data_IF_472474738355
#
_entry.id   IF_472474738355
#
_cell.length_a   1.000
_cell.length_b   1.000
_cell.length_c   1.000
_cell.angle_alpha   90.00
_cell.angle_beta   90.00
_cell.angle_gamma   90.00
#
_symmetry.space_group_name_H-M   'P 1'
#
loop_
_entity.id
_entity.type
_entity.pdbx_description
1 polymer ?
#
# COMPACT_ATOMS: atom_id res chain seq x y z
N UNK A 1 -5.47 9.81 0.45
CA UNK A 1 -6.30 8.76 -1.37
C UNK A 1 -4.71 8.92 -1.94
N UNK A 2 -4.60 7.35 -2.47
CA UNK A 2 -3.91 6.76 -3.59
C UNK A 2 -4.37 6.25 -4.41
N UNK A 3 -3.84 6.52 -6.09
CA UNK A 3 -4.25 5.63 -7.23
C UNK A 3 -3.11 4.86 -6.98
N UNK A 4 -2.92 3.42 -8.04
CA UNK A 4 -2.80 2.86 -8.54
C UNK A 4 -2.19 3.44 -10.37
N UNK A 5 -0.92 3.43 -10.18
CA UNK A 5 -0.74 4.24 -11.42
C UNK A 5 0.09 3.01 -12.32
N UNK A 6 0.93 1.93 -12.14
CA UNK A 6 1.29 0.75 -12.57
C UNK A 6 0.49 0.35 -13.67
N UNK A 7 0.80 -0.40 -14.35
CA UNK A 7 0.27 -1.23 -15.56
C UNK A 7 -0.63 -2.70 -14.82
N UNK A 8 0.48 -3.00 -14.24
CA UNK A 8 0.15 -4.38 -13.65
C UNK A 8 -0.20 -4.43 -12.18
N UNK A 9 -0.99 -3.43 -11.47
CA UNK A 9 -1.51 -3.07 -10.64
C UNK A 9 -0.85 -3.78 -9.26
N UNK A 10 -1.53 -3.94 -8.34
CA UNK A 10 -0.92 -4.46 -7.02
C UNK A 10 -1.35 -6.29 -7.23
N UNK A 11 -0.25 -6.49 -7.78
CA UNK A 11 0.16 -7.89 -7.72
C UNK A 11 1.37 -8.23 -6.63
N UNK A 12 1.56 -9.56 -6.70
CA UNK A 12 2.85 -9.93 -5.63
C UNK A 12 3.82 -9.54 -5.20
N UNK A 13 4.63 -8.83 -6.10
CA UNK A 13 5.88 -8.58 -5.74
C UNK A 13 5.41 -6.85 -4.99
N UNK A 14 4.81 -5.52 -5.73
CA UNK A 14 4.50 -4.87 -4.95
C UNK A 14 3.78 -5.10 -3.51
N UNK A 15 2.85 -5.85 -2.94
CA UNK A 15 2.25 -6.19 -1.84
C UNK A 15 3.18 -6.80 -1.44
N UNK A 16 4.25 -7.31 -1.70
CA UNK A 16 5.62 -7.93 -0.76
C UNK A 16 5.96 -6.89 -0.41
N UNK A 17 6.65 -5.08 -1.16
CA UNK A 17 7.51 -4.73 -1.10
C UNK A 17 6.98 -4.08 -0.13
N UNK A 18 5.50 -3.95 -0.32
CA UNK A 18 4.98 -2.50 0.84
C UNK A 18 4.75 -3.44 2.58
N UNK A 19 5.03 -4.57 2.38
CA UNK A 19 4.53 -5.16 3.79
C UNK A 19 6.33 -5.39 4.01
N UNK A 20 7.39 -5.20 3.30
CA UNK A 20 8.58 -5.34 3.87
C UNK A 20 8.73 -3.53 4.29
N UNK A 21 8.54 -3.01 3.45
CA UNK A 21 8.74 -1.33 3.86
C UNK A 21 8.19 -1.09 5.22
N UNK A 22 6.54 -1.72 5.61
CA UNK A 22 5.16 -1.65 6.68
C UNK A 22 6.32 -1.60 7.62
N UNK A 23 6.87 -2.96 7.23
CA UNK A 23 7.60 -3.96 8.43
C UNK A 23 8.78 -3.33 9.57
N UNK A 24 9.48 -2.61 8.66
CA UNK A 24 10.15 -0.95 9.53
C UNK A 24 9.53 -0.19 10.35
N UNK A 25 8.49 -0.43 10.38
CA UNK A 25 7.84 0.58 11.40
C UNK A 25 6.92 0.07 12.39
N UNK A 26 6.86 0.71 13.37
CA UNK A 26 5.45 0.15 14.91
C UNK A 26 4.45 0.66 14.26
N UNK A 27 3.87 1.67 13.85
CA UNK A 27 3.03 1.96 13.37
C UNK A 27 2.40 1.15 12.62
N UNK A 28 0.83 1.27 13.24
CA UNK A 28 -0.06 0.31 12.64
C UNK A 28 -0.10 0.86 11.36
N UNK A 29 -0.91 -0.06 10.10
CA UNK A 29 -0.93 0.15 8.79
C UNK A 29 -2.27 -0.18 8.16
N UNK A 30 -3.21 0.53 7.42
CA UNK A 30 -4.35 -0.13 6.99
C UNK A 30 -4.64 0.58 5.62
N UNK A 31 -5.28 -0.51 4.79
CA UNK A 31 -5.48 -0.25 3.10
C UNK A 31 -6.48 -0.82 3.09
N UNK A 32 -7.38 0.35 2.19
CA UNK A 32 -8.78 0.35 2.26
C UNK A 32 -9.75 0.57 0.56
N UNK A 33 -10.27 -0.28 0.18
CA UNK A 33 -11.02 -0.02 -1.23
C UNK A 33 -12.37 0.16 -1.10
N UNK A 34 -12.84 0.73 -1.11
CA UNK A 34 -14.90 0.89 -1.46
C UNK A 34 -15.43 0.36 0.02
N UNK A 35 -14.59 0.68 1.52
CA UNK A 35 -14.74 0.47 2.56
C UNK A 35 -14.30 -0.62 2.71
N UNK A 36 -13.40 -1.74 2.06
CA UNK A 36 -13.13 -2.70 2.49
C UNK A 36 -11.48 -2.51 3.22
N UNK A 37 -11.29 -2.84 3.97
CA UNK A 37 -9.95 -2.78 4.87
C UNK A 37 -9.57 -3.73 5.14
N UNK A 38 -7.90 -4.16 4.85
CA UNK A 38 -7.05 -4.82 4.92
C UNK A 38 -5.81 -4.19 5.57
N UNK A 39 -5.29 -4.90 6.46
CA UNK A 39 -4.10 -4.86 7.13
C UNK A 39 -2.94 -4.96 6.22
N UNK A 40 -2.01 -3.34 6.05
CA UNK A 40 -1.01 -3.21 5.04
C UNK A 40 0.31 -3.85 5.33
N UNK A 41 0.41 -4.91 6.34
CA UNK A 41 1.38 -5.51 6.50
C UNK A 41 1.23 -6.99 6.50
N UNK A 42 0.62 -7.86 6.32
CA UNK A 42 -0.04 -9.04 5.78
C UNK A 42 -0.64 -8.87 3.71
N UNK A 43 0.87 -9.44 3.64
CA UNK A 43 0.65 -9.68 1.99
C UNK A 43 -0.54 -10.31 1.48
N UNK A 44 -1.10 -11.07 1.76
CA UNK A 44 -2.59 -11.77 1.88
C UNK A 44 -3.82 -10.70 1.62
N UNK A 45 -3.68 -9.91 2.60
CA UNK A 45 -4.65 -9.12 3.07
C UNK A 45 -4.50 -8.06 1.67
N UNK A 46 -3.36 -7.54 1.65
CA UNK A 46 -3.17 -6.62 0.62
C UNK A 46 -3.26 -7.16 -0.61
N UNK A 47 -3.42 -8.33 -1.49
CA UNK A 47 -3.35 -9.03 -2.61
C UNK A 47 -5.19 -9.27 -2.66
N UNK A 48 -5.97 -9.50 -1.28
CA UNK A 48 -7.60 -9.77 -1.52
C UNK A 48 -8.10 -8.55 -1.89
N UNK A 49 -7.40 -7.03 -2.01
CA UNK A 49 -8.03 -5.90 -2.72
C UNK A 49 -8.27 -6.04 -4.25
N UNK A 50 -7.59 -6.72 -4.86
CA UNK A 50 -7.47 -6.85 -6.27
C UNK A 50 -7.14 -5.70 -7.10
N UNK A 51 -6.56 -4.65 -6.53
CA UNK A 51 -6.92 -3.52 -7.15
C UNK A 51 -5.92 -3.18 -8.17
N UNK A 52 -6.35 -2.66 -9.15
CA UNK A 52 -5.96 -2.44 -10.73
C UNK A 52 -5.29 -1.23 -10.83
N UNK A 53 -4.75 -0.88 -11.90
CA UNK A 53 -4.37 -0.11 -12.74
C UNK A 53 -5.95 1.32 -12.33
N UNK A 54 -5.55 2.51 -11.98
CA UNK A 54 -6.36 3.10 -12.07
C UNK A 54 -7.30 3.16 -10.63
N UNK A 55 -7.25 2.07 -9.85
CA UNK A 55 -8.09 2.22 -8.34
C UNK A 55 -7.75 3.35 -7.35
N UNK A 56 -8.51 3.17 -6.49
CA UNK A 56 -8.07 4.52 -5.72
C UNK A 56 -8.18 3.55 -4.54
N UNK A 57 -7.58 3.58 -3.36
CA UNK A 57 -7.02 3.40 -1.85
C UNK A 57 -7.24 4.10 -0.93
N UNK A 58 -7.47 3.86 0.04
CA UNK A 58 -7.01 5.07 1.33
C UNK A 58 -6.44 4.44 2.11
N UNK A 59 -5.49 5.21 2.72
CA UNK A 59 -4.43 4.42 3.71
C UNK A 59 -4.26 5.12 4.80
N UNK A 60 -4.28 4.19 5.79
CA UNK A 60 -4.81 5.02 7.27
C UNK A 60 -3.41 4.39 7.95
N UNK A 61 -2.72 5.12 8.97
CA UNK A 61 -1.37 4.80 9.66
C UNK A 61 -1.66 5.57 11.08
N UNK A 62 -1.05 4.35 12.11
CA UNK A 62 -1.81 4.98 13.43
C UNK A 62 -0.15 4.24 14.46
N UNK A 63 0.13 5.13 15.03
CA UNK A 63 1.11 5.34 16.04
C UNK A 63 2.57 6.30 16.14
N UNK A 64 3.40 5.95 17.00
CA UNK A 64 4.42 7.12 16.99
C UNK A 64 5.69 7.26 15.58
N UNK A 65 5.60 6.40 14.72
CA UNK A 65 6.21 6.37 12.89
C UNK A 65 5.53 6.80 12.17
N UNK A 66 4.38 7.14 12.51
CA UNK A 66 3.24 6.78 11.44
C UNK A 66 3.40 7.65 10.63
N UNK A 67 4.31 9.10 10.44
CA UNK A 67 4.20 9.97 10.15
C UNK A 67 5.30 9.59 8.61
N UNK A 68 6.82 8.58 9.50
CA UNK A 68 7.83 8.59 8.47
C UNK A 68 7.35 7.10 7.76
N UNK A 69 6.46 6.00 7.91
CA UNK A 69 5.81 5.31 7.08
C UNK A 69 4.68 5.69 6.27
N UNK A 70 4.06 6.86 6.30
CA UNK A 70 3.28 7.59 5.13
C UNK A 70 4.19 7.87 4.31
N UNK A 71 4.98 8.83 4.62
CA UNK A 71 5.83 9.24 3.23
C UNK A 71 6.32 8.44 3.03
N UNK A 72 7.21 7.25 3.30
CA UNK A 72 8.05 6.19 2.55
C UNK A 72 6.69 5.63 1.58
N UNK A 73 5.74 4.92 2.16
CA UNK A 73 4.62 4.09 1.38
C UNK A 73 3.88 4.67 0.16
N UNK A 74 3.46 6.17 0.45
CA UNK A 74 2.99 7.38 -0.58
C UNK A 74 3.73 7.15 -1.58
N UNK A 75 5.19 7.50 -1.24
CA UNK A 75 6.01 7.89 -2.66
C UNK A 75 6.27 6.24 -3.33
N UNK A 76 6.07 5.02 -2.54
CA UNK A 76 6.28 4.23 -3.31
C UNK A 76 5.10 3.88 -4.22
N UNK A 77 3.73 3.92 -3.69
CA UNK A 77 2.62 4.15 -4.60
C UNK A 77 2.51 4.95 -6.04
N UNK A 78 3.17 6.35 -5.99
CA UNK A 78 2.99 7.41 -6.41
C UNK A 78 4.04 7.05 -7.39
N UNK A 79 5.08 6.75 -7.58
CA UNK A 79 6.62 5.76 -7.88
C UNK A 79 5.87 5.25 -9.05
N UNK A 80 4.80 3.94 -8.53
CA UNK A 80 4.34 2.80 -9.51
C UNK A 80 5.10 1.40 -9.13
N UNK A 81 4.95 1.54 -7.85
CA UNK A 81 5.59 0.44 -7.10
C UNK A 81 7.40 0.31 -7.83
N UNK A 82 7.91 1.11 -8.30
CA UNK A 82 8.96 1.05 -9.51
C UNK A 82 8.48 0.49 -10.37
N UNK A 83 7.25 0.24 -11.44
CA UNK A 83 7.13 -0.75 -12.29
C UNK A 83 6.60 0.09 -13.60
N UNK A 84 6.50 -0.46 -14.85
CA UNK A 84 6.20 0.35 -15.75
C UNK A 84 4.66 1.05 -15.94
N UNK A 85 4.41 2.30 -15.94
CA UNK A 85 3.25 3.25 -15.64
C UNK A 85 2.27 3.36 -17.62
#
# INVERSE_FOLDING_TARGET
EVTIVNKAGMHTRPASSIVRIAAKYEADFYISRDGFEVNGKSIIGVMTLAAEQGSKLMLRFEGHDEVALAEEIIRFFEDGFGEPK
#
